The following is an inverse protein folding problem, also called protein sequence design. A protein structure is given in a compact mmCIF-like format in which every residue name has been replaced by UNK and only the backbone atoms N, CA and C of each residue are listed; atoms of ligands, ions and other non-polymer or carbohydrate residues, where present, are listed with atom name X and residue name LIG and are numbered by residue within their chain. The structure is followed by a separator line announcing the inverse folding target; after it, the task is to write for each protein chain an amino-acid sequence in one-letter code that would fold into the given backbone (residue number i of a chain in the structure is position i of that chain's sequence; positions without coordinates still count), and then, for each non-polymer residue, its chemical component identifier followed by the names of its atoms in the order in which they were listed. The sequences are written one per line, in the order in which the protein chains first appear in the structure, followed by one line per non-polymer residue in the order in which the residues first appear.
data_IF_152959374138
#
_entry.id   IF_152959374138
#
_cell.length_a   1.000
_cell.length_b   1.000
_cell.length_c   1.000
_cell.angle_alpha   90.00
_cell.angle_beta   90.00
_cell.angle_gamma   90.00
#
_symmetry.space_group_name_H-M   'P 1'
#
loop_
_entity.id
_entity.type
_entity.pdbx_description
1 polymer ?
#
# COMPACT_ATOMS: atom_id res chain seq x y z
N UNK A 1 -3.33 35.35 -22.17
CA UNK A 1 -3.45 35.59 -23.66
C UNK A 1 -3.84 37.23 -23.43
N UNK A 2 -4.19 37.81 -22.63
CA UNK A 2 -4.74 39.32 -22.41
C UNK A 2 -3.41 39.97 -22.62
N UNK A 3 -2.01 39.67 -22.83
CA UNK A 3 -0.67 40.26 -22.66
C UNK A 3 -0.40 40.73 -23.93
N UNK A 4 -0.66 39.80 -24.95
CA UNK A 4 0.19 39.88 -26.79
C UNK A 4 -0.99 41.32 -27.18
N UNK A 5 -2.50 40.91 -26.94
CA UNK A 5 -2.92 41.92 -27.30
C UNK A 5 -3.06 43.53 -27.03
N UNK A 6 -2.31 43.71 -25.38
CA UNK A 6 -2.12 44.86 -24.95
C UNK A 6 -0.74 45.60 -25.31
N UNK A 7 -0.31 44.20 -25.58
CA UNK A 7 1.54 44.80 -26.32
C UNK A 7 1.28 45.78 -28.12
N UNK A 8 0.35 44.99 -28.60
CA UNK A 8 -0.10 45.36 -29.95
C UNK A 8 -0.85 47.15 -30.03
N UNK A 9 -1.24 47.56 -29.08
CA UNK A 9 -1.90 48.53 -28.54
C UNK A 9 -0.97 49.60 -27.69
N UNK A 10 0.26 49.39 -27.85
CA UNK A 10 1.24 49.21 -27.39
C UNK A 10 2.50 50.54 -28.28
N UNK A 11 2.38 52.07 -27.98
CA UNK A 11 3.53 52.78 -29.00
C UNK A 11 4.80 52.27 -28.94
N UNK A 12 5.73 52.86 -29.68
CA UNK A 12 7.06 52.28 -29.72
C UNK A 12 7.63 53.76 -28.94
N UNK A 13 8.71 53.23 -27.87
CA UNK A 13 9.41 54.54 -26.99
C UNK A 13 10.31 55.49 -27.76
N UNK A 14 10.29 55.20 -28.61
CA UNK A 14 11.47 56.47 -29.80
C UNK A 14 10.62 57.64 -29.94
N UNK A 15 10.87 58.68 -29.34
CA UNK A 15 10.05 60.24 -29.89
C UNK A 15 9.29 59.87 -31.00
N UNK A 16 10.57 59.96 -31.66
CA UNK A 16 10.71 59.96 -33.42
C UNK A 16 9.21 59.14 -34.17
N UNK A 17 9.73 58.06 -33.22
CA UNK A 17 8.82 57.01 -34.30
C UNK A 17 7.29 57.17 -33.30
N UNK A 18 7.27 57.60 -32.16
CA UNK A 18 5.85 57.66 -31.14
C UNK A 18 4.97 58.94 -32.06
N UNK A 19 5.50 59.83 -32.49
CA UNK A 19 5.29 61.36 -33.28
C UNK A 19 4.53 60.53 -34.67
N UNK A 20 4.93 59.50 -35.72
CA UNK A 20 4.07 59.15 -36.32
C UNK A 20 3.11 57.73 -36.03
N UNK A 21 2.65 57.65 -34.87
CA UNK A 21 2.11 56.88 -34.30
C UNK A 21 2.82 55.33 -34.08
N UNK A 22 3.96 55.21 -34.56
CA UNK A 22 4.44 53.76 -34.81
C UNK A 22 3.99 52.57 -33.68
N UNK A 23 2.98 51.94 -33.72
CA UNK A 23 2.92 50.33 -32.87
C UNK A 23 3.97 49.58 -32.44
N UNK A 24 4.23 48.59 -32.06
CA UNK A 24 4.87 47.63 -31.68
C UNK A 24 4.22 46.59 -32.07
N UNK A 25 5.14 45.94 -33.21
CA UNK A 25 4.33 44.87 -34.04
C UNK A 25 5.21 43.54 -34.19
N UNK A 26 6.44 43.58 -33.57
CA UNK A 26 7.12 42.68 -34.25
C UNK A 26 8.21 42.07 -32.62
N UNK A 27 8.80 40.97 -32.81
CA UNK A 27 9.50 40.43 -31.51
C UNK A 27 10.74 39.91 -32.19
N UNK A 28 12.24 40.98 -31.79
CA UNK A 28 13.15 40.55 -32.11
C UNK A 28 13.79 38.61 -31.67
N UNK A 29 14.45 38.48 -32.23
CA UNK A 29 14.59 36.87 -31.91
C UNK A 29 16.46 36.62 -32.24
N UNK A 30 16.60 37.58 -32.43
CA UNK A 30 18.37 38.15 -32.43
C UNK A 30 18.96 37.65 -31.38
N UNK A 31 20.16 36.63 -30.75
CA UNK A 31 20.58 36.68 -29.31
C UNK A 31 21.04 37.95 -29.43
N UNK A 32 21.53 39.18 -29.50
CA UNK A 32 22.05 40.16 -29.23
C UNK A 32 20.88 41.10 -28.69
N UNK A 33 19.74 40.59 -28.87
CA UNK A 33 18.76 41.26 -28.35
C UNK A 33 17.28 40.11 -27.92
N UNK A 34 17.74 39.03 -27.42
CA UNK A 34 17.46 38.08 -26.62
C UNK A 34 17.21 38.41 -25.36
N UNK A 35 18.56 39.16 -24.79
CA UNK A 35 18.77 39.62 -23.25
C UNK A 35 17.79 40.45 -22.71
N UNK A 36 16.96 41.49 -23.38
CA UNK A 36 16.44 42.47 -23.32
C UNK A 36 14.88 42.30 -24.02
N UNK A 37 14.43 40.85 -24.44
CA UNK A 37 13.40 40.47 -25.17
C UNK A 37 12.71 41.82 -25.92
N UNK A 38 13.35 42.71 -26.73
CA UNK A 38 12.92 43.71 -27.78
C UNK A 38 11.48 43.29 -28.52
N UNK A 39 11.02 44.47 -28.24
CA UNK A 39 9.64 44.35 -28.86
C UNK A 39 9.71 45.74 -29.51
N UNK A 40 9.66 45.85 -30.94
CA UNK A 40 9.85 46.69 -32.11
C UNK A 40 8.70 46.82 -32.93
N UNK A 41 8.78 48.40 -33.58
CA UNK A 41 7.88 48.51 -34.34
C UNK A 41 8.23 48.66 -35.58
N UNK A 42 7.88 48.95 -36.67
CA UNK A 42 8.21 48.78 -38.35
C UNK A 42 9.66 49.36 -38.60
N UNK A 43 9.02 50.92 -38.06
CA UNK A 43 11.00 51.47 -38.43
C UNK A 43 11.85 50.70 -37.70
N UNK A 44 11.92 50.52 -35.93
CA UNK A 44 13.07 50.18 -35.88
C UNK A 44 13.33 48.87 -36.44
N UNK A 45 12.91 47.97 -36.75
CA UNK A 45 12.79 46.85 -37.35
C UNK A 45 13.70 47.45 -39.01
N UNK A 46 13.50 48.30 -39.27
CA UNK A 46 14.39 48.82 -40.37
C UNK A 46 15.40 49.81 -40.33
N UNK A 47 15.51 50.02 -39.39
CA UNK A 47 16.58 51.02 -38.83
C UNK A 47 18.10 50.64 -37.86
N UNK A 48 17.51 50.46 -36.59
CA UNK A 48 18.86 49.90 -35.90
C UNK A 48 18.96 48.19 -35.58
N UNK A 49 17.72 47.55 -36.58
CA UNK A 49 17.24 46.06 -36.64
C UNK A 49 17.23 45.56 -37.88
N UNK A 50 17.80 45.94 -38.58
CA UNK A 50 18.07 45.87 -40.13
C UNK A 50 18.87 44.29 -40.27
N UNK A 51 18.01 43.50 -40.75
CA UNK A 51 18.62 41.95 -40.99
C UNK A 51 18.60 41.20 -39.61
N UNK A 52 17.90 41.40 -38.90
CA UNK A 52 17.87 40.51 -37.64
C UNK A 52 16.14 39.78 -37.66
N UNK A 53 16.76 38.80 -37.33
CA UNK A 53 15.76 37.61 -37.35
C UNK A 53 14.71 38.53 -36.59
N UNK A 54 13.36 38.61 -36.78
CA UNK A 54 12.13 38.74 -36.00
C UNK A 54 10.77 37.82 -36.19
N UNK A 55 9.92 38.14 -35.60
CA UNK A 55 8.80 37.24 -35.90
C UNK A 55 7.31 38.56 -35.27
N UNK A 56 6.31 38.60 -36.25
CA UNK A 56 5.44 39.55 -35.94
C UNK A 56 4.31 38.48 -34.55
N UNK A 57 4.00 39.96 -33.94
CA UNK A 57 3.04 39.56 -32.72
C UNK A 57 2.18 38.74 -33.39
N UNK A 58 1.46 39.56 -34.31
CA UNK A 58 0.13 38.29 -34.92
C UNK A 58 0.60 36.89 -35.32
N UNK A 59 1.83 36.48 -36.13
CA UNK A 59 2.47 34.96 -36.01
C UNK A 59 2.23 34.80 -34.61
N UNK A 60 3.40 35.06 -34.01
CA UNK A 60 3.80 34.76 -32.53
C UNK A 60 2.38 34.51 -31.48
N UNK A 61 1.58 35.57 -31.67
CA UNK A 61 0.12 34.66 -31.22
C UNK A 61 -0.75 33.69 -31.40
N UNK A 62 -0.61 33.04 -32.66
CA UNK A 62 -1.07 32.15 -33.33
C UNK A 62 -0.34 30.74 -33.16
N UNK A 63 1.08 31.28 -33.18
CA UNK A 63 1.91 29.75 -32.75
C UNK A 63 1.68 29.48 -31.14
N UNK A 64 1.65 30.50 -29.85
CA UNK A 64 1.15 30.52 -29.12
C UNK A 64 -0.13 29.77 -29.02
N UNK A 65 -1.29 30.43 -29.65
CA UNK A 65 -2.22 29.29 -29.88
C UNK A 65 -2.61 28.29 -29.67
N UNK A 66 -1.75 27.93 -30.99
CA UNK A 66 -1.52 26.39 -32.26
C UNK A 66 -0.70 25.33 -30.87
N UNK A 67 0.52 26.09 -29.84
CA UNK A 67 0.82 24.89 -29.41
C UNK A 67 0.02 25.01 -27.98
N UNK A 68 -0.55 26.06 -27.66
CA UNK A 68 -1.49 25.61 -26.43
C UNK A 68 -2.45 24.78 -26.61
N UNK A 69 -3.23 24.90 -27.45
CA UNK A 69 -3.62 23.96 -28.79
C UNK A 69 -3.76 22.17 -28.04
N UNK A 70 -2.18 22.24 -28.86
CA UNK A 70 -1.64 21.31 -29.04
C UNK A 70 -1.67 20.81 -27.34
N UNK A 71 -1.02 21.43 -26.21
CA UNK A 71 -0.74 20.92 -25.28
C UNK A 71 -2.07 20.91 -24.73
N UNK A 72 -2.82 20.98 -24.58
CA UNK A 72 -4.37 20.81 -24.19
C UNK A 72 -5.27 19.27 -24.76
N UNK A 73 -5.03 19.24 -26.11
CA UNK A 73 -4.91 18.22 -26.28
C UNK A 73 -4.26 17.16 -26.14
N UNK A 74 -3.11 16.94 -25.73
CA UNK A 74 -2.23 16.10 -25.38
C UNK A 74 -3.04 15.62 -23.64
N UNK A 75 -2.72 17.08 -23.51
CA UNK A 75 -3.22 16.72 -21.69
C UNK A 75 -4.75 15.80 -21.76
N UNK A 76 -5.57 16.29 -22.43
CA UNK A 76 -7.16 15.56 -22.61
C UNK A 76 -7.10 14.23 -22.80
N UNK A 77 -5.77 13.97 -23.81
CA UNK A 77 -5.62 12.42 -24.34
C UNK A 77 -5.07 11.81 -23.33
N UNK A 78 -3.88 12.22 -22.08
CA UNK A 78 -3.40 11.34 -21.06
C UNK A 78 -4.97 11.33 -19.95
N UNK A 79 -5.46 12.37 -19.88
CA UNK A 79 -6.48 12.20 -18.68
C UNK A 79 -7.49 11.13 -19.36
N UNK A 80 -7.88 11.52 -20.52
CA UNK A 80 -8.85 10.22 -21.06
C UNK A 80 -8.16 8.77 -21.23
N UNK A 81 -7.07 8.43 -21.45
CA UNK A 81 -5.83 7.20 -21.16
C UNK A 81 -6.47 6.73 -19.76
N UNK A 82 -5.97 7.68 -19.08
CA UNK A 82 -5.88 7.44 -17.55
C UNK A 82 -7.45 7.11 -17.14
N UNK A 83 -8.43 7.69 -17.67
CA UNK A 83 -9.91 6.98 -17.16
C UNK A 83 -10.21 5.86 -17.20
N UNK A 84 -9.76 5.67 -19.02
CA UNK A 84 -10.31 4.10 -19.46
C UNK A 84 -9.45 3.73 -18.59
N UNK A 85 -7.92 3.43 -18.29
CA UNK A 85 -7.39 2.50 -17.49
C UNK A 85 -7.52 2.37 -16.02
N UNK A 86 -8.45 3.05 -15.54
CA UNK A 86 -9.11 3.22 -14.35
C UNK A 86 -10.01 1.89 -14.36
N UNK A 87 -10.91 2.65 -15.20
CA UNK A 87 -12.43 2.17 -15.89
C UNK A 87 -12.32 0.52 -15.60
N UNK A 88 -11.35 -0.14 -17.06
CA UNK A 88 -11.27 -1.48 -17.22
C UNK A 88 -10.50 -1.94 -15.36
N UNK A 89 -9.56 -1.15 -14.80
CA UNK A 89 -9.11 -1.97 -13.85
C UNK A 89 -10.08 -2.17 -12.67
N UNK A 90 -11.25 -0.94 -12.21
CA UNK A 90 -12.43 -1.21 -11.34
C UNK A 90 -13.08 -2.40 -11.80
N UNK A 91 -13.66 -2.52 -13.62
CA UNK A 91 -14.57 -3.91 -14.05
C UNK A 91 -13.56 -5.04 -13.78
N UNK A 92 -12.29 -5.12 -13.95
CA UNK A 92 -11.91 -6.46 -13.31
C UNK A 92 -12.19 -6.59 -11.80
N UNK A 93 -11.77 -6.02 -11.12
CA UNK A 93 -12.02 -6.16 -9.43
C UNK A 93 -13.63 -6.69 -9.32
N UNK A 94 -14.19 -6.04 -9.53
CA UNK A 94 -15.82 -6.19 -10.02
C UNK A 94 -16.54 -7.69 -10.06
N UNK A 95 -15.89 -7.68 -11.44
CA UNK A 95 -15.58 -9.24 -11.90
C UNK A 95 -15.36 -10.26 -10.84
N UNK A 96 -14.12 -10.08 -10.35
CA UNK A 96 -13.69 -11.08 -9.86
C UNK A 96 -14.17 -10.80 -8.26
N UNK A 97 -14.64 -9.93 -7.62
CA UNK A 97 -16.04 -9.94 -6.60
C UNK A 97 -17.17 -10.42 -6.72
N UNK A 98 -17.74 -10.33 -7.85
CA UNK A 98 -18.99 -11.37 -8.46
C UNK A 98 -18.67 -13.07 -8.34
N UNK A 99 -17.42 -13.17 -8.99
CA UNK A 99 -16.71 -15.00 -9.06
C UNK A 99 -16.84 -15.51 -7.51
N UNK A 100 -16.30 -14.70 -6.45
CA UNK A 100 -15.88 -15.30 -5.21
C UNK A 100 -16.94 -15.14 -4.59
N UNK A 101 -18.04 -14.20 -4.58
CA UNK A 101 -19.12 -14.35 -4.28
C UNK A 101 -20.24 -15.39 -4.47
N UNK A 102 -20.47 -16.07 -6.01
CA UNK A 102 -20.91 -17.42 -6.54
C UNK A 102 -20.07 -18.39 -5.92
N UNK A 103 -18.91 -18.43 -5.67
CA UNK A 103 -17.80 -19.03 -5.29
C UNK A 103 -18.42 -19.62 -3.37
N UNK A 104 -18.56 -18.37 -2.82
CA UNK A 104 -18.94 -18.72 -1.11
C UNK A 104 -20.41 -19.46 -1.22
N UNK A 105 -21.38 -18.90 -1.93
CA UNK A 105 -22.74 -19.14 -2.14
C UNK A 105 -22.61 -20.87 -2.72
N UNK A 106 -22.25 -21.20 -3.98
CA UNK A 106 -22.16 -22.47 -4.06
C UNK A 106 -21.26 -23.47 -2.84
N UNK A 107 -20.63 -22.77 -2.29
CA UNK A 107 -19.78 -23.48 -0.52
C UNK A 107 -20.70 -23.83 0.51
N UNK A 108 -21.62 -22.35 0.79
CA UNK A 108 -22.49 -22.27 2.02
C UNK A 108 -23.67 -23.43 1.43
N UNK A 109 -24.22 -23.43 0.21
CA UNK A 109 -25.17 -24.21 -0.32
C UNK A 109 -24.63 -25.83 0.08
N UNK A 110 -23.05 -26.27 -0.22
CA UNK A 110 -22.60 -27.39 -0.19
C UNK A 110 -22.98 -27.72 1.52
N UNK A 111 -22.64 -26.88 2.19
CA UNK A 111 -21.96 -26.93 3.57
C UNK A 111 -23.36 -27.42 4.59
N UNK A 112 -24.36 -26.02 3.98
CA UNK A 112 -26.06 -26.55 4.17
C UNK A 112 -26.63 -27.82 3.91
N UNK A 113 -26.38 -29.05 3.08
CA UNK A 113 -27.07 -29.69 2.42
C UNK A 113 -26.20 -30.98 3.26
N UNK A 114 -24.63 -30.50 3.47
CA UNK A 114 -23.93 -31.80 4.15
C UNK A 114 -24.37 -31.58 6.02
N UNK A 115 -25.24 -30.56 6.39
CA UNK A 115 -24.95 -30.05 7.80
C UNK A 115 -26.25 -30.75 8.25
N UNK A 116 -26.98 -30.86 7.35
CA UNK A 116 -28.53 -31.88 7.12
C UNK A 116 -28.53 -33.33 7.32
N UNK A 117 -27.52 -34.12 6.68
CA UNK A 117 -27.24 -35.08 7.00
C UNK A 117 -26.36 -35.47 8.12
N UNK A 118 -25.63 -34.37 8.73
CA UNK A 118 -25.40 -34.35 10.67
C UNK A 118 -26.52 -34.46 11.23
N UNK A 119 -27.18 -33.77 11.08
CA UNK A 119 -28.57 -33.62 11.90
C UNK A 119 -29.46 -34.91 11.87
N UNK A 120 -29.54 -36.00 10.86
CA UNK A 120 -30.06 -36.93 10.85
C UNK A 120 -29.12 -37.98 11.51
N UNK A 121 -27.58 -37.64 11.31
CA UNK A 121 -27.07 -38.99 12.31
C UNK A 121 -27.10 -38.82 13.53
N UNK A 122 -27.03 -37.21 14.09
CA UNK A 122 -26.98 -36.99 15.96
C UNK A 122 -28.56 -37.71 16.33
N UNK A 123 -29.63 -37.49 15.44
CA UNK A 123 -31.31 -37.26 15.28
C UNK A 123 -31.60 -39.19 15.73
N UNK A 124 -30.84 -39.68 14.99
CA UNK A 124 -31.27 -41.25 14.66
C UNK A 124 -30.16 -42.16 14.75
N UNK A 125 -28.63 -41.62 14.56
CA UNK A 125 -27.52 -42.74 14.85
C UNK A 125 -27.15 -42.84 15.89
N UNK A 126 -27.18 -41.78 16.83
CA UNK A 126 -26.17 -41.56 17.67
C UNK A 126 -26.93 -41.81 19.05
N UNK A 127 -28.24 -42.51 19.17
CA UNK A 127 -28.83 -43.29 20.53
C UNK A 127 -29.14 -44.19 20.18
N UNK A 128 -28.80 -44.69 21.68
CA UNK A 128 -28.58 -45.60 22.20
C UNK A 128 -29.78 -46.82 22.19
N UNK A 129 -30.77 -46.45 21.98
CA UNK A 129 -32.19 -47.06 22.10
C UNK A 129 -33.29 -46.76 20.72
N UNK A 130 -32.86 -46.71 19.92
CA UNK A 130 -34.22 -46.54 18.62
C UNK A 130 -34.92 -47.75 18.86
N UNK A 131 -36.22 -47.18 18.51
CA UNK A 131 -37.12 -48.30 18.43
C UNK A 131 -38.19 -48.33 16.79
N UNK A 132 -38.79 -49.16 16.51
CA UNK A 132 -39.14 -49.49 15.15
C UNK A 132 -39.87 -48.41 14.08
N UNK A 133 -40.31 -47.32 15.36
CA UNK A 133 -41.58 -46.31 14.92
C UNK A 133 -39.63 -45.09 14.01
N UNK A 134 -39.11 -45.08 15.14
CA UNK A 134 -37.64 -44.07 15.22
C UNK A 134 -36.71 -44.53 13.80
N UNK A 135 -36.73 -45.82 13.41
CA UNK A 135 -36.74 -46.35 12.17
C UNK A 135 -37.66 -45.66 10.91
N UNK A 136 -38.66 -45.89 11.00
CA UNK A 136 -39.91 -45.50 9.67
C UNK A 136 -39.42 -44.04 9.88
N UNK A 137 -39.46 -43.62 10.44
CA UNK A 137 -38.99 -41.56 10.54
C UNK A 137 -38.19 -41.78 10.22
N UNK A 138 -36.63 -42.38 10.42
CA UNK A 138 -35.56 -42.08 10.01
C UNK A 138 -35.95 -42.23 8.32
N UNK A 139 -36.41 -43.28 7.91
CA UNK A 139 -36.60 -44.03 6.82
C UNK A 139 -37.09 -42.63 5.38
N UNK A 140 -38.46 -42.28 6.51
CA UNK A 140 -39.24 -40.98 5.56
C UNK A 140 -38.57 -39.54 5.81
N UNK A 141 -37.58 -39.50 6.14
CA UNK A 141 -36.56 -37.58 6.60
C UNK A 141 -35.19 -38.65 5.75
N UNK A 142 -34.87 -39.67 6.01
CA UNK A 142 -33.58 -39.58 4.36
C UNK A 142 -34.59 -39.65 3.01
N UNK A 143 -36.14 -40.49 2.77
CA UNK A 143 -36.68 -40.51 1.52
C UNK A 143 -36.77 -38.99 0.58
N UNK A 144 -37.08 -38.20 1.90
CA UNK A 144 -37.48 -36.75 1.92
C UNK A 144 -36.23 -35.71 1.21
N UNK A 145 -34.85 -36.18 1.58
CA UNK A 145 -33.67 -35.73 0.86
C UNK A 145 -32.95 -36.50 -0.15
N UNK A 146 -33.35 -37.54 -0.66
CA UNK A 146 -32.70 -37.91 -1.89
C UNK A 146 -33.69 -37.91 -3.02
N UNK A 147 -32.78 -37.17 -3.47
CA UNK A 147 -33.12 -36.93 -5.38
C UNK A 147 -33.13 -37.84 -6.18
N UNK A 148 -34.16 -38.57 -7.13
CA UNK A 148 -34.46 -39.79 -7.94
C UNK A 148 -34.46 -38.69 -9.43
N UNK A 149 -33.27 -38.67 -9.97
CA UNK A 149 -32.89 -38.58 -11.67
C UNK A 149 -33.44 -40.04 -12.29
N UNK A 150 -33.94 -39.55 -13.15
CA UNK A 150 -34.32 -40.67 -14.66
C UNK A 150 -34.77 -42.05 -13.72
N UNK A 151 -35.58 -42.19 -12.66
CA UNK A 151 -35.92 -43.38 -11.98
C UNK A 151 -34.68 -43.98 -11.26
N UNK A 152 -33.41 -43.84 -11.02
CA UNK A 152 -32.63 -43.71 -10.43
C UNK A 152 -32.25 -43.71 -9.08
N UNK A 153 -32.67 -44.06 -8.06
CA UNK A 153 -31.90 -43.54 -7.23
C UNK A 153 -30.41 -43.68 -6.17
N UNK A 154 -29.62 -42.98 -6.55
CA UNK A 154 -28.29 -43.35 -5.92
C UNK A 154 -27.62 -42.75 -4.23
N UNK A 155 -27.85 -43.55 -3.18
CA UNK A 155 -26.79 -44.72 -3.09
C UNK A 155 -27.75 -46.60 -3.38
N UNK A 156 -26.97 -47.12 -3.74
CA UNK A 156 -26.90 -48.88 -3.36
C UNK A 156 -26.85 -49.40 -2.70
N UNK A 157 -27.87 -50.27 -1.84
CA UNK A 157 -27.42 -51.38 -0.90
C UNK A 157 -26.97 -52.95 -1.62
N UNK A 158 -25.75 -53.26 -0.67
CA UNK A 158 -25.21 -54.81 -0.99
C UNK A 158 -26.44 -55.34 -0.24
N UNK A 159 -27.15 -56.80 -0.95
CA UNK A 159 -27.49 -57.49 -0.27
C UNK A 159 -26.47 -58.54 0.55
N UNK A 160 -26.53 -58.67 1.52
CA UNK A 160 -26.15 -60.29 2.27
C UNK A 160 -26.86 -60.36 3.63
N UNK A 161 -27.47 -61.94 3.57
CA UNK A 161 -27.71 -62.38 5.01
C UNK A 161 -26.90 -62.63 6.00
N UNK A 162 -26.63 -61.94 7.18
CA UNK A 162 -25.68 -62.07 8.34
C UNK A 162 -26.00 -62.92 9.40
N UNK A 163 -25.10 -64.48 9.61
CA UNK A 163 -24.95 -65.01 10.81
C UNK A 163 -24.23 -64.14 11.36
N UNK A 164 -23.79 -63.94 12.63
CA UNK A 164 -23.04 -63.86 14.11
C UNK A 164 -22.55 -62.34 14.08
N UNK A 165 -23.22 -61.89 15.58
CA UNK A 165 -22.82 -60.66 16.25
C UNK A 165 -21.71 -59.69 16.20
N UNK A 166 -20.49 -60.18 15.36
CA UNK A 166 -19.43 -59.83 15.23
C UNK A 166 -19.49 -58.95 13.79
N UNK A 167 -20.63 -59.36 13.03
CA UNK A 167 -20.46 -58.55 11.78
C UNK A 167 -21.00 -57.13 11.80
N UNK A 168 -22.13 -57.21 12.64
CA UNK A 168 -23.12 -55.85 12.79
C UNK A 168 -22.18 -55.03 13.57
N UNK A 169 -20.92 -55.52 14.49
CA UNK A 169 -20.12 -54.52 15.12
C UNK A 169 -18.68 -53.88 14.10
N UNK A 170 -18.44 -54.98 13.44
CA UNK A 170 -17.69 -54.45 12.40
C UNK A 170 -18.38 -53.72 10.97
N UNK A 171 -19.89 -53.98 11.12
CA UNK A 171 -20.50 -52.90 10.21
C UNK A 171 -20.08 -51.94 10.47
N UNK A 172 -20.43 -51.61 12.19
CA UNK A 172 -20.91 -49.99 12.53
C UNK A 172 -19.34 -49.34 12.54
N UNK A 173 -18.47 -50.09 12.66
CA UNK A 173 -17.26 -49.69 13.04
C UNK A 173 -16.43 -49.32 11.58
N UNK A 174 -16.90 -49.85 10.58
CA UNK A 174 -16.67 -49.20 9.30
C UNK A 174 -17.52 -48.14 8.80
N UNK A 175 -18.97 -48.17 9.06
CA UNK A 175 -19.67 -46.80 9.38
C UNK A 175 -19.20 -45.55 9.39
N UNK A 176 -18.81 -46.05 10.99
CA UNK A 176 -18.25 -44.90 11.81
C UNK A 176 -17.09 -44.30 11.80
N UNK A 177 -15.88 -45.17 11.07
CA UNK A 177 -14.86 -44.86 10.86
C UNK A 177 -15.15 -43.83 9.12
N UNK A 178 -16.03 -44.51 7.78
CA UNK A 178 -16.18 -43.89 6.88
C UNK A 178 -16.67 -42.59 7.56
N UNK A 179 -17.62 -42.25 8.24
CA UNK A 179 -17.85 -40.84 8.57
C UNK A 179 -17.40 -40.12 9.19
N UNK A 180 -16.28 -41.17 10.33
CA UNK A 180 -15.15 -40.00 10.71
C UNK A 180 -14.26 -39.57 9.27
N UNK A 181 -13.62 -40.31 8.30
CA UNK A 181 -12.67 -40.40 7.49
C UNK A 181 -13.52 -38.73 6.68
N UNK A 182 -14.87 -39.08 6.56
CA UNK A 182 -15.68 -37.91 5.65
C UNK A 182 -15.53 -36.93 6.48
N UNK A 183 -15.36 -36.59 7.83
CA UNK A 183 -15.54 -35.31 8.57
C UNK A 183 -14.10 -34.88 8.52
N UNK A 184 -13.08 -35.94 8.72
CA UNK A 184 -11.86 -35.07 8.63
C UNK A 184 -11.41 -34.73 6.84
N UNK A 185 -11.96 -34.79 6.05
CA UNK A 185 -11.56 -34.83 4.51
C UNK A 185 -12.60 -33.14 4.54
N UNK A 186 -13.76 -33.43 5.18
CA UNK A 186 -14.70 -32.18 5.15
C UNK A 186 -14.09 -30.82 5.93
N UNK A 187 -13.37 -30.98 7.00
CA UNK A 187 -12.53 -30.12 7.90
C UNK A 187 -11.14 -30.01 7.13
N UNK A 188 -10.47 -30.67 6.32
CA UNK A 188 -9.15 -30.55 5.30
C UNK A 188 -9.96 -29.85 4.16
N UNK A 189 -10.78 -29.95 3.66
CA UNK A 189 -11.58 -29.17 2.13
C UNK A 189 -11.97 -27.82 3.03
N UNK A 190 -12.38 -28.28 3.74
CA UNK A 190 -12.85 -26.15 4.00
C UNK A 190 -12.24 -25.55 4.92
N UNK A 191 -10.65 -25.87 5.45
CA UNK A 191 -9.45 -25.02 5.20
C UNK A 191 -8.88 -24.91 4.23
N UNK A 192 -8.32 -25.62 3.46
CA UNK A 192 -7.92 -25.52 1.92
C UNK A 192 -8.65 -24.38 1.50
N UNK A 193 -10.04 -24.83 1.19
CA UNK A 193 -10.75 -23.46 0.98
C UNK A 193 -10.89 -21.96 1.73
N UNK A 194 -10.82 -22.27 2.67
CA UNK A 194 -10.93 -20.79 3.35
C UNK A 194 -9.31 -19.99 2.95
N UNK A 195 -8.34 -21.22 3.21
CA UNK A 195 -6.69 -20.38 2.64
C UNK A 195 -6.74 -20.12 1.29
N UNK A 196 -7.22 -20.97 0.06
CA UNK A 196 -7.82 -20.10 -1.39
C UNK A 196 -8.75 -19.18 -1.27
N UNK A 197 -9.48 -19.01 -0.61
CA UNK A 197 -10.29 -17.52 0.10
C UNK A 197 -9.04 -16.42 0.68
N UNK A 198 -8.56 -17.02 1.07
CA UNK A 198 -7.71 -15.56 1.94
C UNK A 198 -6.79 -15.42 1.13
N UNK A 199 -6.26 -16.21 0.06
CA UNK A 199 -5.06 -15.66 -0.80
C UNK A 199 -5.62 -14.90 -1.73
N UNK A 200 -7.40 -15.37 -2.26
CA UNK A 200 -7.65 -14.74 -3.25
C UNK A 200 -8.11 -12.91 -3.12
N UNK A 201 -8.54 -12.87 -1.42
CA UNK A 201 -8.55 -11.45 -0.80
C UNK A 201 -7.94 -10.97 -0.68
N UNK A 202 -6.22 -11.53 -0.27
CA UNK A 202 -5.35 -10.81 -0.78
C UNK A 202 -4.55 -10.43 -1.89
N UNK A 203 -5.12 -11.18 -3.09
CA UNK A 203 -4.89 -10.70 -4.27
C UNK A 203 -5.83 -9.61 -4.87
N UNK A 204 -7.12 -9.92 -4.30
CA UNK A 204 -7.81 -8.36 -4.57
C UNK A 204 -7.56 -7.04 -3.72
N UNK A 205 -7.07 -7.07 -2.63
CA UNK A 205 -6.72 -6.17 -1.72
C UNK A 205 -5.30 -6.17 -2.35
N UNK A 206 -4.29 -6.18 -2.88
CA UNK A 206 -2.95 -5.93 -3.44
C UNK A 206 -3.22 -5.26 -4.80
N UNK A 207 -4.14 -5.85 -5.95
CA UNK A 207 -4.81 -4.84 -6.86
C UNK A 207 -5.34 -3.79 -6.60
N UNK A 208 -6.23 -3.31 -5.62
CA UNK A 208 -6.37 -2.34 -5.14
C UNK A 208 -5.90 -1.45 -4.86
N UNK A 209 -4.71 -1.83 -3.83
CA UNK A 209 -3.56 -1.11 -3.57
C UNK A 209 -2.48 -0.79 -4.91
N UNK A 210 -2.36 -1.35 -5.91
CA UNK A 210 -1.92 -1.00 -6.78
C UNK A 210 -2.84 -0.07 -7.76
N UNK A 211 -4.10 -0.10 -8.02
CA UNK A 211 -4.85 1.19 -8.64
C UNK A 211 -4.55 1.98 -7.69
N UNK A 212 -5.00 2.19 -6.73
CA UNK A 212 -4.77 3.70 -5.78
C UNK A 212 -3.66 4.33 -5.85
N UNK A 213 -1.98 3.42 -5.85
CA UNK A 213 -0.91 3.65 -6.40
C UNK A 213 -1.01 4.96 -7.75
N UNK A 214 -1.71 3.81 -8.94
CA UNK A 214 -2.13 4.36 -10.38
C UNK A 214 -2.86 5.17 -10.72
N UNK A 215 -3.58 6.06 -9.47
CA UNK A 215 -4.19 7.16 -9.32
C UNK A 215 -3.84 8.44 -8.71
N UNK A 216 -2.97 8.20 -7.53
CA UNK A 216 -2.31 8.99 -6.46
C UNK A 216 -1.20 9.83 -7.21
N UNK A 217 -0.30 9.05 -8.29
CA UNK A 217 0.84 9.57 -8.70
C UNK A 217 0.40 10.54 -10.00
N UNK A 218 -0.35 10.33 -11.02
CA UNK A 218 -0.61 11.11 -11.72
C UNK A 218 -1.67 12.11 -11.64
N UNK A 219 -2.46 12.20 -10.22
CA UNK A 219 -3.00 13.32 -9.24
C UNK A 219 -2.37 13.77 -8.75
N UNK A 220 -1.41 13.76 -8.08
CA UNK A 220 -0.31 14.79 -7.77
C UNK A 220 0.69 15.45 -8.81
N UNK A 221 1.11 14.95 -10.12
CA UNK A 221 1.62 15.30 -11.20
C UNK A 221 0.37 16.80 -12.11
N UNK A 222 -0.88 16.59 -11.55
CA UNK A 222 -2.14 17.12 -12.16
C UNK A 222 -1.78 18.55 -11.34
N UNK A 223 -1.77 18.26 -10.17
CA UNK A 223 -1.97 19.58 -8.81
C UNK A 223 -0.74 19.57 -8.96
N UNK A 224 0.59 19.54 -8.93
CA UNK A 224 1.71 20.44 -9.71
C UNK A 224 1.64 21.04 -10.62
N UNK A 225 1.28 20.48 -11.91
CA UNK A 225 1.09 21.41 -13.01
C UNK A 225 -0.09 22.61 -12.51
N UNK A 226 -1.12 22.63 -11.98
CA UNK A 226 -2.25 23.20 -11.95
C UNK A 226 -1.15 24.38 -10.52
N UNK A 227 -0.55 24.21 -10.14
CA UNK A 227 0.28 25.28 -9.49
C UNK A 227 1.04 25.86 -10.17
N UNK A 228 1.92 25.82 -11.56
CA UNK A 228 2.53 26.17 -12.09
C UNK A 228 1.61 27.26 -13.21
N UNK A 229 0.37 26.69 -13.53
CA UNK A 229 -0.58 27.43 -14.12
C UNK A 229 -1.88 28.30 -13.41
N UNK A 230 -1.78 27.91 -12.21
CA UNK A 230 -2.89 29.22 -11.31
C UNK A 230 -2.34 29.92 -10.48
N UNK A 231 -2.28 30.89 -10.77
CA UNK A 231 -2.45 32.43 -10.23
C UNK A 231 -2.04 33.53 -11.36
N UNK A 232 -2.82 34.14 -12.15
CA UNK A 232 -2.79 35.23 -12.75
C UNK A 232 -3.71 35.77 -12.06
N UNK A 233 -3.97 36.03 -10.78
CA UNK A 233 -4.10 37.45 -9.80
C UNK A 233 -2.98 38.67 -9.22
N UNK A 234 -3.15 39.46 -10.73
CA UNK A 234 -2.94 40.67 -10.46
C UNK A 234 -3.02 41.01 -8.73
N UNK A 235 -1.84 41.04 -7.56
CA UNK A 235 -2.04 42.29 -6.63
C UNK A 235 -0.81 42.16 -5.85
N UNK A 236 0.09 43.35 -5.91
CA UNK A 236 1.04 43.54 -5.25
C UNK A 236 1.34 43.08 -3.96
N UNK A 237 2.25 42.05 -3.94
CA UNK A 237 3.07 41.77 -2.60
C UNK A 237 5.13 40.82 -3.09
N UNK A 238 5.59 42.54 -4.10
CA UNK A 238 6.94 42.17 -4.46
C UNK A 238 7.38 43.22 -3.18
N UNK A 239 7.72 42.21 -1.96
CA UNK A 239 8.76 42.80 -1.13
C UNK A 239 9.46 41.36 -0.19
N UNK A 240 9.11 40.86 0.00
CA UNK A 240 9.34 39.31 0.74
C UNK A 240 10.08 38.47 0.20
N UNK A 241 11.26 38.44 -1.03
CA UNK A 241 11.88 37.33 -1.14
C UNK A 241 13.24 37.60 -1.35
N UNK A 242 14.04 38.07 -0.59
CA UNK A 242 15.17 38.04 -0.38
C UNK A 242 16.06 38.12 1.58
N UNK A 243 15.11 37.23 2.21
CA UNK A 243 15.49 37.03 2.93
C UNK A 243 15.14 35.38 3.53
N UNK A 244 15.38 34.52 2.65
CA UNK A 244 15.21 33.19 3.36
C UNK A 244 16.06 32.03 3.11
N UNK A 245 17.29 32.63 2.79
CA UNK A 245 18.84 31.99 3.44
C UNK A 245 20.01 32.50 4.41
N UNK A 246 18.84 33.03 5.47
CA UNK A 246 19.95 33.23 6.69
C UNK A 246 19.58 33.07 8.09
N UNK A 247 17.91 32.32 8.07
CA UNK A 247 17.25 31.93 9.19
C UNK A 247 17.18 30.30 9.48
N UNK A 248 18.98 29.88 8.93
CA UNK A 248 18.91 28.42 9.35
C UNK A 248 19.46 28.14 10.39
N UNK A 249 20.12 28.98 11.26
CA UNK A 249 20.82 28.35 12.52
C UNK A 249 20.11 28.85 13.53
N UNK A 250 18.84 29.26 14.32
CA UNK A 250 18.23 29.37 14.92
C UNK A 250 16.78 28.91 15.59
N UNK A 251 16.22 27.75 15.06
CA UNK A 251 14.83 27.77 15.37
C UNK A 251 14.58 25.36 15.46
N UNK A 252 16.00 24.60 15.80
CA UNK A 252 16.23 23.58 16.13
C UNK A 252 15.81 23.12 17.32
N UNK A 253 15.26 23.56 17.94
CA UNK A 253 14.34 22.94 19.09
C UNK A 253 13.12 23.06 18.49
N UNK A 254 12.75 21.50 18.13
CA UNK A 254 11.63 20.51 17.90
C UNK A 254 11.41 19.70 16.79
N UNK A 255 12.63 19.60 15.35
CA UNK A 255 12.42 18.71 14.14
C UNK A 255 13.08 17.40 14.86
N UNK A 256 12.43 16.50 14.87
CA UNK A 256 12.91 14.96 15.07
C UNK A 256 13.90 15.06 14.04
N UNK A 257 15.31 14.13 14.59
CA UNK A 257 15.87 13.87 13.29
C UNK A 257 15.89 12.22 13.20
N UNK A 258 15.72 11.81 11.39
CA UNK A 258 15.13 10.77 11.31
C UNK A 258 16.33 10.28 11.40
N UNK A 259 17.05 9.10 12.44
CA UNK A 259 18.37 8.61 12.75
C UNK A 259 17.83 7.20 13.21
N UNK A 260 19.28 6.48 13.49
CA UNK A 260 19.06 5.33 14.50
C UNK A 260 19.46 6.19 15.78
N UNK A 261 19.37 5.60 17.00
CA UNK A 261 19.62 6.35 18.35
C UNK A 261 20.04 5.31 19.19
N UNK A 262 20.79 5.37 20.62
CA UNK A 262 20.74 4.74 21.44
C UNK A 262 20.47 5.62 22.79
N UNK A 263 20.11 4.87 24.00
CA UNK A 263 19.37 5.11 25.17
C UNK A 263 18.26 6.62 25.30
N UNK A 264 17.36 6.41 23.97
CA UNK A 264 16.43 7.56 24.11
C UNK A 264 15.23 7.41 25.02
N UNK A 265 15.40 8.34 25.92
CA UNK A 265 13.93 8.23 26.43
C UNK A 265 12.58 8.28 26.10
N UNK A 266 11.86 7.66 26.47
CA UNK A 266 10.76 7.27 26.58
C UNK A 266 9.87 8.22 26.05
N UNK A 267 9.85 8.71 27.91
CA UNK A 267 9.21 10.57 27.90
C UNK A 267 9.50 11.19 27.42
N UNK A 268 10.47 11.24 26.35
CA UNK A 268 10.87 12.53 25.13
C UNK A 268 9.93 11.92 24.14
N UNK A 269 9.88 11.14 23.44
CA UNK A 269 9.16 11.34 22.75
C UNK A 269 7.64 11.14 22.91
N UNK A 270 7.11 10.71 24.14
CA UNK A 270 5.71 10.86 24.19
C UNK A 270 5.47 13.22 24.54
N UNK A 271 5.85 13.32 25.34
CA UNK A 271 6.19 14.82 25.20
C UNK A 271 6.52 15.62 23.39
N UNK A 272 6.69 14.54 22.51
CA UNK A 272 6.81 15.06 21.16
C UNK A 272 5.45 14.77 20.41
N UNK A 273 4.77 14.16 20.84
CA UNK A 273 3.32 13.62 20.10
C UNK A 273 3.38 11.89 19.98
N UNK A 274 4.60 11.57 20.35
CA UNK A 274 4.25 9.95 19.70
C UNK A 274 3.53 9.12 20.74
N UNK A 275 2.73 8.31 20.26
CA UNK A 275 1.56 7.33 20.86
C UNK A 275 1.94 5.68 20.94
N UNK A 276 2.43 4.84 22.21
CA UNK A 276 2.68 3.47 22.23
C UNK A 276 1.84 2.70 21.26
N UNK A 277 2.25 2.13 20.37
CA UNK A 277 1.08 1.28 19.55
C UNK A 277 1.40 -0.16 19.67
N UNK A 278 2.59 -0.48 20.11
CA UNK A 278 3.15 -2.14 20.13
C UNK A 278 4.10 -1.92 21.49
N UNK A 279 4.18 -3.05 22.61
CA UNK A 279 5.08 -3.12 23.72
C UNK A 279 4.96 -4.78 24.28
N UNK A 280 5.97 -5.39 23.14
CA UNK A 280 5.69 -6.77 23.88
C UNK A 280 7.01 -7.68 23.78
N UNK A 281 7.28 -8.42 24.69
CA UNK A 281 8.58 -9.47 24.79
C UNK A 281 9.28 -9.63 24.26
N UNK A 282 10.01 -9.81 24.13
CA UNK A 282 11.20 -10.55 22.36
C UNK A 282 10.35 -11.96 22.39
N UNK A 283 10.30 -12.71 23.17
CA UNK A 283 9.72 -14.32 23.19
C UNK A 283 8.31 -14.29 22.54
N UNK A 284 8.01 -13.35 22.15
CA UNK A 284 6.18 -12.96 21.57
C UNK A 284 6.45 -12.92 20.21
N UNK A 285 5.56 -13.77 19.40
CA UNK A 285 5.67 -13.21 17.69
C UNK A 285 5.18 -12.43 17.43
N UNK A 286 6.19 -11.32 16.43
CA UNK A 286 5.94 -10.24 15.47
C UNK A 286 4.94 -10.95 14.38
N UNK A 287 4.12 -10.75 14.07
CA UNK A 287 3.90 -11.20 12.54
C UNK A 287 3.05 -10.27 11.42
N UNK A 288 3.25 -10.51 10.69
CA UNK A 288 2.47 -9.79 9.31
C UNK A 288 1.24 -8.91 9.94
N UNK A 289 0.65 -9.51 10.88
CA UNK A 289 -0.88 -8.45 10.67
C UNK A 289 -0.62 -7.62 11.98
N UNK A 290 0.40 -7.51 12.93
CA UNK A 290 1.15 -6.60 13.71
C UNK A 290 0.97 -5.24 12.71
N UNK A 291 2.07 -5.98 11.61
CA UNK A 291 2.61 -4.85 10.20
C UNK A 291 1.46 -4.06 10.42
N UNK A 292 0.65 -4.73 9.49
CA UNK A 292 -0.81 -4.34 8.84
C UNK A 292 -1.77 -3.19 10.07
N UNK A 293 -1.76 -4.00 11.24
CA UNK A 293 -2.72 -3.31 12.30
C UNK A 293 -1.89 -1.84 12.31
N UNK A 294 0.02 -2.21 12.29
CA UNK A 294 0.03 -0.34 12.52
C UNK A 294 -0.07 0.09 11.30
N UNK A 295 0.20 0.01 9.99
CA UNK A 295 -0.20 0.53 9.31
C UNK A 295 -1.73 1.44 8.99
N UNK A 296 -2.66 0.40 9.28
CA UNK A 296 -3.91 0.99 9.11
C UNK A 296 -4.01 2.38 9.99
N UNK A 297 -3.23 2.45 11.27
CA UNK A 297 -2.84 3.55 12.09
C UNK A 297 -2.41 4.88 11.49
N UNK A 298 -1.75 4.84 10.12
CA UNK A 298 -0.54 5.68 9.44
C UNK A 298 -1.29 6.72 8.60
N UNK A 299 -0.85 7.98 8.90
CA UNK A 299 -0.85 8.16 7.30
C UNK A 299 -0.22 8.88 7.09
N UNK A 300 0.11 9.69 5.83
CA UNK A 300 1.07 10.00 4.69
C UNK A 300 2.51 10.55 5.64
N UNK A 301 2.01 11.30 6.55
CA UNK A 301 3.06 12.23 7.26
C UNK A 301 3.50 11.37 8.63
N UNK A 302 2.96 10.35 9.10
CA UNK A 302 3.16 9.86 10.11
C UNK A 302 4.41 9.24 10.49
N UNK A 303 5.03 9.62 11.67
CA UNK A 303 6.86 9.16 12.14
C UNK A 303 6.32 7.86 12.58
N UNK A 304 7.21 7.11 13.24
CA UNK A 304 7.64 5.75 13.33
C UNK A 304 8.68 6.07 14.14
N UNK A 305 8.58 5.15 15.88
CA UNK A 305 9.64 4.98 16.71
C UNK A 305 9.90 3.74 16.91
N UNK A 306 11.04 2.66 16.48
CA UNK A 306 10.74 1.24 17.18
C UNK A 306 11.78 0.97 17.63
N UNK A 307 12.13 0.01 18.60
CA UNK A 307 13.36 -0.23 18.78
C UNK A 307 13.32 -1.23 20.18
N UNK A 308 14.26 -1.51 21.01
CA UNK A 308 14.78 -2.53 22.27
C UNK A 308 14.24 -2.34 23.17
N UNK A 309 13.71 -2.53 24.18
CA UNK A 309 13.93 -1.52 26.05
C UNK A 309 14.10 -3.04 26.86
N UNK A 310 14.98 -2.63 27.76
CA UNK A 310 15.58 -4.14 28.57
C UNK A 310 14.29 -4.15 29.57
N UNK A 311 13.90 -4.81 30.13
CA UNK A 311 12.95 -4.81 31.17
C UNK A 311 13.45 -4.40 32.89
N UNK A 312 14.44 -4.11 32.92
CA UNK A 312 15.29 -4.11 34.03
C UNK A 312 15.36 -2.19 33.86
N UNK A 313 15.57 -2.03 33.04
CA UNK A 313 15.29 -0.30 32.70
C UNK A 313 14.64 0.16 31.38
N UNK A 314 13.19 0.27 31.49
CA UNK A 314 11.93 0.02 30.80
C UNK A 314 11.81 1.79 30.61
N UNK A 315 12.47 2.86 30.91
CA UNK A 315 12.07 3.96 30.63
C UNK A 315 13.00 4.61 29.34
N UNK A 316 14.20 3.81 28.92
CA UNK A 316 14.84 4.08 27.59
C UNK A 316 14.66 3.01 26.80
N UNK A 317 14.75 3.53 25.43
CA UNK A 317 15.23 2.29 24.57
C UNK A 317 16.80 2.28 24.95
N UNK A 318 17.30 0.92 24.45
CA UNK A 318 18.52 0.33 24.29
C UNK A 318 19.00 0.78 22.73
N UNK A 319 18.32 0.97 21.74
CA UNK A 319 18.50 1.28 20.61
C UNK A 319 17.18 1.14 19.85
N UNK A 320 16.95 2.09 19.05
CA UNK A 320 15.50 2.42 18.61
C UNK A 320 15.95 2.90 16.74
N UNK A 321 15.16 3.15 16.23
CA UNK A 321 15.23 4.49 14.80
C UNK A 321 13.87 5.21 14.78
N UNK A 322 14.30 6.42 14.27
CA UNK A 322 13.05 6.97 14.13
C UNK A 322 12.94 7.97 12.40
N UNK A 323 11.95 7.20 11.81
CA UNK A 323 11.44 7.94 10.37
C UNK A 323 10.30 7.74 10.09
N UNK A 324 9.79 8.20 9.08
CA UNK A 324 8.48 8.40 8.23
C UNK A 324 8.01 6.89 8.48
N UNK A 325 7.09 6.71 8.81
CA UNK A 325 6.37 5.44 8.97
C UNK A 325 6.24 4.20 7.70
N UNK A 326 6.10 5.02 6.56
CA UNK A 326 6.35 4.21 5.17
C UNK A 326 7.43 3.22 5.22
N UNK A 327 8.97 4.24 5.55
CA UNK A 327 9.74 3.25 5.34
C UNK A 327 9.86 2.07 6.59
N UNK A 328 9.24 2.03 7.66
CA UNK A 328 9.09 0.88 8.16
C UNK A 328 8.51 -0.41 7.26
N UNK A 329 7.22 0.05 6.58
CA UNK A 329 6.23 -0.94 6.17
C UNK A 329 6.32 -1.17 4.70
N UNK A 330 7.60 -0.36 3.58
CA UNK A 330 8.09 -0.89 2.63
C UNK A 330 8.43 -2.09 2.27
N UNK A 331 8.43 -3.08 1.68
CA UNK A 331 9.19 -4.09 1.61
C UNK A 331 10.33 -4.27 0.74
N UNK A 332 11.21 -5.17 1.01
CA UNK A 332 12.22 -5.22 0.56
C UNK A 332 12.70 -6.66 -0.03
N UNK A 333 13.00 -6.20 -1.49
CA UNK A 333 13.25 -7.34 -2.17
C UNK A 333 14.24 -8.20 -2.26
N UNK A 334 15.90 -7.88 -1.58
CA UNK A 334 16.85 -8.18 -1.61
C UNK A 334 17.01 -8.90 -0.21
N UNK A 335 17.66 -10.05 0.11
CA UNK A 335 18.30 -10.66 1.55
C UNK A 335 19.67 -10.08 1.55
N UNK A 336 20.06 -9.22 1.11
CA UNK A 336 21.59 -9.01 1.22
C UNK A 336 22.00 -7.15 1.01
N UNK A 337 20.77 -6.59 0.71
CA UNK A 337 20.65 -5.35 0.20
C UNK A 337 19.49 -4.80 1.13
N UNK A 338 19.58 -3.86 2.13
CA UNK A 338 18.52 -2.88 2.83
C UNK A 338 18.48 -1.97 1.80
N UNK A 339 17.03 -1.08 2.33
CA UNK A 339 16.75 -0.02 1.57
C UNK A 339 16.87 1.03 1.95
N UNK A 340 18.03 2.53 1.42
CA UNK A 340 17.94 3.52 2.39
C UNK A 340 16.69 4.27 2.38
N UNK A 341 16.37 4.72 3.28
CA UNK A 341 15.71 5.79 3.82
C UNK A 341 15.38 7.08 2.90
N UNK A 342 14.70 7.50 2.32
CA UNK A 342 14.60 9.08 1.64
C UNK A 342 14.56 10.02 2.48
N UNK A 343 14.58 9.85 3.36
CA UNK A 343 14.42 10.99 4.73
C UNK A 343 15.93 11.29 5.57
N UNK A 344 16.34 10.05 5.97
CA UNK A 344 17.36 9.53 6.82
C UNK A 344 18.78 8.89 6.75
N UNK A 345 19.37 8.64 7.49
CA UNK A 345 20.47 7.66 7.54
C UNK A 345 20.22 6.15 8.08
N UNK A 346 18.86 6.04 7.88
CA UNK A 346 18.49 4.45 8.94
C UNK A 346 18.06 3.98 6.83
N UNK A 347 18.83 2.96 6.62
CA UNK A 347 18.54 1.64 6.10
C UNK A 347 17.61 0.47 6.79
N UNK A 348 16.39 0.85 5.97
CA UNK A 348 15.60 -0.62 6.36
C UNK A 348 15.16 -1.45 5.64
N UNK A 349 14.95 -2.61 6.42
CA UNK A 349 14.32 -3.75 5.58
C UNK A 349 13.19 -4.59 6.23
N UNK A 350 12.38 -5.28 5.33
CA UNK A 350 11.12 -5.94 5.74
C UNK A 350 11.35 -7.16 4.46
N UNK A 351 11.25 -8.21 4.82
CA UNK A 351 10.92 -9.32 3.91
C UNK A 351 9.79 -9.94 4.24
N UNK A 352 8.83 -9.96 3.39
CA UNK A 352 7.43 -10.31 4.47
C UNK A 352 7.69 -12.18 4.90
N UNK A 353 7.19 -12.40 5.65
CA UNK A 353 7.08 -13.70 6.26
C UNK A 353 8.81 -14.26 6.52
N UNK A 354 9.63 -13.57 6.83
CA UNK A 354 11.36 -13.77 7.12
C UNK A 354 11.34 -12.60 8.29
N UNK A 355 11.64 -11.48 7.90
CA UNK A 355 12.21 -10.65 9.11
C UNK A 355 12.11 -8.91 8.63
N UNK A 356 12.08 -7.87 9.55
CA UNK A 356 11.87 -6.94 9.72
C UNK A 356 13.03 -6.16 10.50
N UNK A 357 13.81 -5.21 10.17
CA UNK A 357 14.56 -4.43 10.90
C UNK A 357 15.19 -3.13 10.24
N UNK A 358 16.24 -2.65 10.96
CA UNK A 358 17.09 -1.52 10.54
C UNK A 358 18.47 -1.77 10.73
N UNK A 359 19.29 -0.79 9.95
CA UNK A 359 21.20 -0.87 10.17
C UNK A 359 21.27 0.44 9.67
N UNK A 360 22.69 0.31 10.12
CA UNK A 360 23.39 1.94 9.68
C UNK A 360 23.64 2.11 8.31
N UNK A 361 23.60 1.21 7.92
CA UNK A 361 24.54 0.36 6.19
C UNK A 361 23.48 -0.44 5.52
N UNK A 362 23.40 -0.28 4.39
CA UNK A 362 23.00 -0.82 3.48
C UNK A 362 23.62 -2.29 2.97
N UNK A 363 24.00 -2.98 3.32
CA UNK A 363 24.61 -4.24 3.27
C UNK A 363 24.31 -4.85 4.50
N UNK A 364 23.47 -5.87 3.93
CA UNK A 364 23.15 -7.11 5.10
C UNK A 364 23.03 -8.69 5.26
N UNK A 365 22.96 -9.55 5.44
CA UNK A 365 22.64 -10.88 5.03
C UNK A 365 21.58 -11.13 6.05
N UNK A 366 20.61 -12.21 5.26
CA UNK A 366 19.17 -12.43 6.06
C UNK A 366 18.88 -14.12 5.73
N UNK A 367 19.97 -14.78 5.43
CA UNK A 367 19.77 -15.57 5.24
C UNK A 367 19.51 -17.04 6.34
N UNK A 368 20.18 -16.27 7.21
CA UNK A 368 19.21 -17.14 8.71
C UNK A 368 19.54 -15.84 8.69
N UNK A 369 18.23 -15.46 9.86
CA UNK A 369 18.77 -13.66 10.52
C UNK A 369 19.73 -13.29 10.80
N UNK A 370 20.65 -12.22 10.16
CA UNK A 370 21.44 -11.48 10.48
C UNK A 370 23.03 -11.98 11.16
N UNK A 371 23.44 -12.82 10.05
CA UNK A 371 24.60 -13.14 10.83
C UNK A 371 25.66 -12.80 10.42
N UNK A 372 25.81 -11.64 9.44
CA UNK A 372 26.88 -10.79 9.84
C UNK A 372 27.46 -9.31 10.39
N UNK A 373 28.48 -9.96 11.04
CA UNK A 373 28.97 -9.11 12.34
C UNK A 373 29.50 -7.36 12.26
N UNK A 374 30.02 -7.25 11.11
CA UNK A 374 31.26 -6.19 11.03
C UNK A 374 30.69 -4.42 11.34
N UNK A 375 29.18 -4.28 11.37
CA UNK A 375 28.46 -3.12 11.67
C UNK A 375 27.20 -3.73 12.61
N UNK A 376 27.96 -4.45 13.43
CA UNK A 376 26.41 -5.00 14.35
C UNK A 376 25.40 -3.89 15.55
N UNK A 377 26.98 -3.11 15.78
CA UNK A 377 26.39 -2.17 16.62
C UNK A 377 24.95 -1.38 17.09
N UNK A 378 24.83 -1.13 16.03
CA UNK A 378 23.48 -0.10 15.46
C UNK A 378 22.24 -0.88 14.84
N UNK A 379 22.00 -2.11 14.79
CA UNK A 379 21.10 -2.81 13.96
C UNK A 379 20.53 -3.83 15.18
N UNK A 380 18.92 -3.67 14.43
CA UNK A 380 17.55 -4.26 15.10
C UNK A 380 16.71 -5.24 14.35
N UNK A 381 16.99 -6.26 14.38
CA UNK A 381 16.06 -7.38 14.08
C UNK A 381 14.81 -8.21 14.56
N UNK A 382 13.49 -8.51 13.89
CA UNK A 382 12.74 -9.03 14.41
C UNK A 382 12.09 -10.16 13.31
N UNK A 383 11.86 -11.45 13.77
CA UNK A 383 11.51 -12.60 13.13
C UNK A 383 9.81 -11.93 12.67
N UNK A 384 9.51 -12.49 11.65
CA UNK A 384 8.38 -12.68 11.05
C UNK A 384 7.99 -14.06 11.18
N UNK A 385 8.28 -14.80 11.07
CA UNK A 385 8.30 -16.33 10.95
C UNK A 385 8.46 -17.66 11.91
N UNK A 386 7.43 -18.57 12.37
CA UNK A 386 7.97 -19.61 12.66
C UNK A 386 7.74 -19.40 13.99
N UNK A 387 6.69 -18.33 14.68
CA UNK A 387 6.41 -17.80 15.98
C UNK A 387 7.07 -17.61 17.13
N UNK A 388 8.50 -16.87 16.07
CA UNK A 388 9.89 -16.41 16.96
C UNK A 388 8.95 -15.01 17.43
N UNK A 389 9.64 -14.69 18.40
CA UNK A 389 9.80 -13.00 18.17
C UNK A 389 11.00 -12.26 17.73
N UNK A 390 11.43 -11.51 18.91
CA UNK A 390 12.55 -10.60 17.99
C UNK A 390 13.70 -11.14 18.21
N UNK A 391 14.94 -11.13 17.06
CA UNK A 391 16.03 -11.41 17.17
C UNK A 391 17.46 -11.00 17.44
N UNK A 392 17.45 -9.00 17.50
CA UNK A 392 18.60 -8.55 17.72
C UNK A 392 18.64 -7.08 17.78
N UNK A 393 19.32 -6.52 19.18
CA UNK A 393 19.48 -4.99 19.49
C UNK A 393 20.73 -4.80 19.95
N UNK A 394 21.37 -4.04 19.04
CA UNK A 394 22.66 -4.08 18.42
C UNK A 394 23.24 -5.00 18.66
N UNK A 395 24.29 -5.57 19.68
CA UNK A 395 25.14 -6.71 19.68
C UNK A 395 24.91 -7.21 20.67
N UNK A 396 23.26 -7.10 20.87
CA UNK A 396 22.81 -8.34 21.43
C UNK A 396 21.87 -9.41 20.57
N UNK A 397 22.26 -10.47 21.04
CA UNK A 397 21.62 -11.46 19.58
C UNK A 397 20.85 -12.52 19.95
N UNK A 398 20.27 -13.49 19.25
CA UNK A 398 19.63 -14.56 20.36
C UNK A 398 18.35 -13.94 20.94
N UNK A 399 17.58 -13.08 20.72
CA UNK A 399 16.81 -12.48 21.99
C UNK A 399 15.46 -13.29 21.29
N UNK A 400 15.03 -13.77 20.43
CA UNK A 400 13.89 -15.11 20.73
C UNK A 400 12.82 -15.56 21.45
N UNK A 401 13.75 -15.93 22.34
CA UNK A 401 13.55 -16.52 23.60
C UNK A 401 13.66 -15.63 24.91
N UNK A 402 14.11 -14.68 24.90
CA UNK A 402 14.61 -13.69 25.78
C UNK A 402 13.23 -12.99 26.47
N UNK A 403 12.80 -13.25 27.54
CA UNK A 403 12.13 -12.35 28.58
C UNK A 403 12.40 -11.44 29.17
N UNK A 404 13.98 -10.92 28.62
CA UNK A 404 14.88 -9.83 29.50
C UNK A 404 14.64 -8.32 28.55
N UNK A 405 13.99 -8.57 27.17
CA UNK A 405 14.00 -7.24 26.65
C UNK A 405 12.59 -7.27 25.73
N UNK A 406 11.80 -5.94 25.47
CA UNK A 406 10.85 -5.94 24.90
C UNK A 406 11.04 -5.14 23.49
N UNK A 407 9.98 -5.19 22.29
CA UNK A 407 9.94 -4.61 21.40
C UNK A 407 8.68 -3.72 21.38
N UNK A 408 9.47 -2.45 21.39
CA UNK A 408 8.10 -1.26 21.42
C UNK A 408 8.50 -0.19 20.84
N UNK A 409 7.04 0.08 19.99
CA UNK A 409 6.77 0.78 18.18
C UNK A 409 5.79 2.02 19.47
N UNK A 410 6.55 3.07 18.41
CA UNK A 410 5.84 4.55 19.42
C UNK A 410 5.04 4.87 17.36
N UNK A 411 4.56 5.70 17.10
CA UNK A 411 3.72 6.08 16.38
C UNK A 411 3.10 7.75 16.68
N UNK A 412 3.71 8.56 15.77
CA UNK A 412 2.79 10.41 15.54
C UNK A 412 2.62 10.05 14.20
N UNK A 413 1.03 10.58 14.72
CA UNK A 413 0.37 11.20 13.00
C UNK A 413 0.95 12.07 12.81
#
# INVERSE_FOLDING_TARGET
MNLLKKATNVFCSIPEHKEVDQKIIHLCLDQKCQISKKSLCGLCLGEEHFGHKSISLSNLDTLIKNEWSREIKQYNQKNKDLTDSIQMSITAILNKIKFVKESISNFINQEIQESKVCIIKHKYIDQQNLTEKDFEQLAKDINNIIYYREGIPDFKPIDYEPSDKLQCLANRLVFDAAIFCKDITLVSKANIIHQSFTEQVQELLYQIQNLTNLIERPLSQIIQSKRIFGHDKSDTQSNQRLELDQYSQLDTFGQIQFCIQKQLKLKSLEMKGFVKVYDEVFNKPFTQTHIELIKLKCNQQSQICIGGVSIKEPDQFILCAIDNAYEFYTETQSLHLARKSRNGQVYWYYIRNRCIGFSPMSKIDLKFPDVDNEEGDLRFSLWLFHGQGGYRIGKLESLEQSVDYKCVIYLKK
#
